data_IF_376221094767
#
_entry.id   IF_376221094767
#
_cell.length_a   1.000
_cell.length_b   1.000
_cell.length_c   1.000
_cell.angle_alpha   90.00
_cell.angle_beta   90.00
_cell.angle_gamma   90.00
#
_symmetry.space_group_name_H-M   'P 1'
#
loop_
_entity.id
_entity.type
_entity.pdbx_description
1 polymer ?
#
# COMPACT_ATOMS: atom_id res chain seq x y z
N UNK A 1 23.47 10.20 14.26
CA UNK A 1 23.17 9.03 13.63
C UNK A 1 22.32 7.87 13.35
N UNK A 2 21.22 7.99 12.63
CA UNK A 2 19.98 6.99 12.01
C UNK A 2 20.71 5.73 12.36
N UNK A 3 20.28 5.30 13.74
CA UNK A 3 21.21 3.52 13.53
C UNK A 3 20.19 3.17 12.15
N UNK A 4 21.05 2.62 11.26
CA UNK A 4 20.65 1.51 10.47
C UNK A 4 20.11 -0.03 11.03
N UNK A 5 18.91 0.22 11.48
CA UNK A 5 18.62 -1.14 11.85
C UNK A 5 18.70 -2.14 10.43
N UNK A 6 19.18 -3.37 10.93
CA UNK A 6 19.68 -4.23 9.80
C UNK A 6 17.92 -4.80 9.07
N UNK A 7 18.26 -4.99 7.55
CA UNK A 7 16.77 -5.32 7.03
C UNK A 7 16.88 -6.32 7.19
N UNK A 8 15.59 -6.69 8.33
CA UNK A 8 15.55 -7.95 8.87
C UNK A 8 14.50 -8.96 7.92
N UNK A 9 14.91 -9.87 7.53
CA UNK A 9 14.32 -11.10 6.66
C UNK A 9 13.04 -11.80 7.55
N UNK A 10 11.78 -11.28 6.95
CA UNK A 10 10.35 -11.81 7.23
C UNK A 10 10.27 -12.58 6.36
N UNK A 11 9.44 -14.11 7.21
CA UNK A 11 8.75 -15.06 6.68
C UNK A 11 7.54 -14.94 5.77
N UNK A 12 7.23 -16.17 5.32
CA UNK A 12 5.67 -15.88 4.75
C UNK A 12 4.98 -15.87 6.04
N UNK A 13 3.98 -15.30 5.63
CA UNK A 13 2.85 -15.14 6.62
C UNK A 13 1.76 -14.58 6.57
N UNK A 14 0.10 -14.84 7.23
CA UNK A 14 -1.01 -14.48 6.09
C UNK A 14 -1.01 -13.20 7.36
N UNK A 15 -1.61 -11.65 7.60
CA UNK A 15 -1.97 -10.41 7.18
C UNK A 15 -2.96 -10.30 7.42
N UNK A 16 -3.99 -10.20 8.59
CA UNK A 16 -5.05 -9.98 8.31
C UNK A 16 -5.66 -8.44 8.96
N UNK A 17 -6.58 -7.81 8.83
CA UNK A 17 -7.17 -6.52 9.35
C UNK A 17 -8.02 -6.62 10.15
N UNK A 18 -8.32 -6.43 11.53
CA UNK A 18 -8.74 -6.12 12.72
C UNK A 18 -9.32 -4.85 12.66
N UNK A 19 -9.81 -4.07 12.42
CA UNK A 19 -10.49 -2.62 12.83
C UNK A 19 -9.16 -1.71 12.26
N UNK A 20 -8.33 -0.87 13.14
CA UNK A 20 -7.45 -0.61 13.30
C UNK A 20 -6.25 -0.82 13.04
N UNK A 21 -6.19 -2.14 13.16
CA UNK A 21 -4.80 -3.23 13.74
C UNK A 21 -4.41 -4.08 12.51
N UNK A 22 -2.98 -4.74 11.98
CA UNK A 22 -3.02 -5.70 11.19
C UNK A 22 -2.21 -6.60 11.83
N UNK A 23 -3.01 -7.75 11.93
CA UNK A 23 -2.42 -8.94 13.16
C UNK A 23 -1.75 -10.07 11.96
N UNK A 24 -1.06 -11.14 12.31
CA UNK A 24 -0.47 -12.12 11.83
C UNK A 24 -1.15 -13.20 12.02
N UNK A 25 -1.50 -14.15 11.04
CA UNK A 25 -2.32 -15.16 11.22
C UNK A 25 -3.91 -14.91 11.90
N UNK A 26 -4.14 -15.73 12.48
CA UNK A 26 -5.94 -15.49 13.09
C UNK A 26 -5.43 -15.08 14.55
N UNK A 27 -4.26 -14.65 15.08
CA UNK A 27 -3.93 -14.55 16.37
C UNK A 27 -3.77 -12.88 16.32
N UNK A 28 -4.99 -12.53 17.78
CA UNK A 28 -5.32 -10.71 17.81
C UNK A 28 -4.30 -10.37 18.60
N UNK A 29 -3.86 -11.32 19.54
CA UNK A 29 -2.27 -10.78 19.99
C UNK A 29 -0.94 -10.29 19.47
N UNK A 30 -1.28 -11.28 18.17
CA UNK A 30 -0.07 -10.88 16.66
C UNK A 30 -0.22 -9.40 16.05
N UNK A 31 -0.14 -8.37 16.91
CA UNK A 31 -0.49 -6.68 16.24
C UNK A 31 0.91 -6.45 15.42
N UNK A 32 1.10 -6.61 14.00
CA UNK A 32 2.21 -6.38 13.76
C UNK A 32 2.25 -4.61 13.21
N UNK A 33 1.11 -3.92 12.90
CA UNK A 33 0.85 -3.10 12.41
C UNK A 33 -0.20 -1.89 13.05
N UNK A 34 -0.55 -1.08 13.31
CA UNK A 34 -1.17 0.20 13.32
C UNK A 34 -1.69 1.44 12.14
N UNK A 35 -3.05 1.43 11.93
CA UNK A 35 -3.92 2.88 11.13
C UNK A 35 -4.18 3.66 12.28
N UNK A 36 -3.98 4.95 12.11
CA UNK A 36 -4.49 6.22 13.18
C UNK A 36 -6.25 6.19 13.09
N UNK A 37 -6.34 5.37 12.09
CA UNK A 37 -8.32 4.92 11.82
C UNK A 37 -8.52 3.96 11.24
N UNK A 38 -9.31 3.27 11.83
CA UNK A 38 -10.11 1.93 10.88
C UNK A 38 -10.54 2.10 9.34
N UNK A 39 -10.00 0.96 9.16
CA UNK A 39 -10.13 1.02 7.68
C UNK A 39 -11.50 0.89 7.43
N UNK A 40 -12.51 0.46 7.98
CA UNK A 40 -14.11 0.36 7.75
C UNK A 40 -14.86 1.68 7.87
N UNK A 41 -13.74 3.08 8.32
CA UNK A 41 -14.35 3.94 8.51
C UNK A 41 -13.67 5.08 7.60
N UNK A 42 -12.99 4.72 7.03
CA UNK A 42 -11.88 5.72 5.98
C UNK A 42 -12.99 6.08 4.89
N UNK A 43 -13.33 7.49 5.01
CA UNK A 43 -14.32 8.49 3.72
C UNK A 43 -13.25 9.23 2.70
N UNK A 44 -13.96 9.71 1.81
CA UNK A 44 -13.09 10.43 1.41
C UNK A 44 -12.55 11.87 1.58
N UNK A 45 -13.63 12.52 3.14
CA UNK A 45 -12.80 13.34 4.01
C UNK A 45 -11.80 13.11 5.11
N UNK A 46 -11.21 11.85 4.97
CA UNK A 46 -9.90 11.76 5.90
C UNK A 46 -8.90 12.29 4.57
N UNK A 47 -8.28 12.94 4.76
CA UNK A 47 -6.87 13.37 4.35
C UNK A 47 -5.45 12.43 4.38
N UNK A 48 -5.77 11.95 5.59
CA UNK A 48 -4.30 11.47 6.50
C UNK A 48 -4.58 10.13 6.64
N UNK A 49 -3.91 8.87 6.84
CA UNK A 49 -3.90 7.88 7.44
C UNK A 49 -2.22 7.67 7.90
N UNK A 50 -2.02 7.43 8.76
CA UNK A 50 -1.19 7.12 9.93
C UNK A 50 -0.84 5.75 9.75
N UNK A 51 0.39 4.87 9.43
CA UNK A 51 0.59 3.77 9.44
C UNK A 51 2.20 3.55 10.20
N UNK A 52 1.59 2.59 11.57
CA UNK A 52 2.73 2.32 12.54
C UNK A 52 3.01 0.98 12.44
N UNK A 53 4.49 0.91 12.06
CA UNK A 53 4.83 -0.88 12.97
C UNK A 53 5.20 -0.75 14.13
N UNK A 54 4.51 -2.17 14.54
CA UNK A 54 4.71 -2.07 16.43
C UNK A 54 5.42 -3.21 16.48
N UNK A 55 6.43 -2.64 17.32
CA UNK A 55 7.69 -3.79 17.73
C UNK A 55 7.64 -3.85 19.43
N UNK A 56 8.31 -5.18 20.35
CA UNK A 56 8.17 -5.24 20.99
C UNK A 56 9.65 -4.83 21.30
N UNK A 57 9.58 -3.79 22.26
CA UNK A 57 10.56 -3.72 23.28
C UNK A 57 10.69 -4.65 24.57
N UNK A 58 11.37 -5.51 24.76
CA UNK A 58 12.02 -6.26 25.63
C UNK A 58 12.92 -5.27 26.22
N UNK A 59 12.39 -4.95 27.37
CA UNK A 59 13.67 -4.43 28.67
C UNK A 59 14.62 -5.54 28.83
N UNK A 60 15.18 -5.27 29.09
CA UNK A 60 16.49 -5.87 29.28
C UNK A 60 15.90 -6.04 31.03
N UNK A 61 16.52 -7.27 31.47
CA UNK A 61 15.54 -7.85 32.87
C UNK A 61 16.28 -7.40 33.71
N UNK A 62 16.08 -5.74 34.13
CA UNK A 62 16.57 -5.52 35.42
C UNK A 62 15.97 -6.20 36.54
N UNK A 63 15.38 -7.00 36.93
CA UNK A 63 15.11 -7.70 38.03
C UNK A 63 13.53 -6.80 38.83
N UNK A 64 12.75 -6.00 37.92
CA UNK A 64 12.05 -5.76 38.43
C UNK A 64 11.26 -5.45 36.97
N UNK A 65 10.22 -6.55 37.72
CA UNK A 65 9.16 -7.26 36.41
C UNK A 65 8.01 -6.50 35.48
N UNK A 66 8.69 -5.99 34.68
CA UNK A 66 8.57 -4.47 34.19
C UNK A 66 7.97 -5.01 32.67
N UNK A 67 6.46 -4.31 32.45
CA UNK A 67 5.82 -5.31 31.34
C UNK A 67 6.40 -4.63 29.99
N UNK A 68 6.43 -5.56 29.26
CA UNK A 68 7.39 -5.50 27.99
C UNK A 68 6.41 -4.01 27.52
N UNK A 69 7.27 -2.85 26.65
CA UNK A 69 6.76 -1.65 26.23
C UNK A 69 6.49 -1.99 24.83
N UNK A 70 5.35 -1.49 23.68
CA UNK A 70 5.61 -1.66 22.41
C UNK A 70 5.96 -0.16 21.65
N UNK A 71 6.61 -1.00 21.20
CA UNK A 71 7.58 0.92 20.62
C UNK A 71 6.41 0.96 19.41
N UNK A 72 6.15 1.56 18.45
CA UNK A 72 5.80 2.73 17.44
C UNK A 72 6.40 3.02 16.59
N UNK A 73 7.02 2.17 15.71
CA UNK A 73 7.85 2.98 14.35
C UNK A 73 6.77 3.72 13.31
N UNK A 74 6.86 4.80 13.10
CA UNK A 74 6.02 5.53 11.76
C UNK A 74 6.66 5.22 11.03
N UNK A 75 6.37 4.38 9.64
CA UNK A 75 6.30 4.64 8.59
C UNK A 75 5.76 4.78 7.17
N UNK A 76 4.94 5.17 7.45
CA UNK A 76 3.88 6.02 5.92
C UNK A 76 3.32 6.50 6.52
N UNK A 77 2.84 7.81 5.71
CA UNK A 77 1.66 8.60 5.74
C UNK A 77 0.70 8.04 4.73
N UNK A 78 -0.26 7.36 4.42
CA UNK A 78 -1.36 7.37 3.48
C UNK A 78 -2.12 8.82 3.13
N UNK A 79 -2.34 9.13 2.23
CA UNK A 79 -2.54 10.68 1.76
C UNK A 79 -3.84 10.42 0.49
N UNK A 80 -5.02 10.79 0.81
CA UNK A 80 -5.86 11.31 -0.31
C UNK A 80 -6.52 12.30 -0.56
N UNK A 81 -5.98 13.23 -1.68
CA UNK A 81 -5.94 14.85 -1.81
C UNK A 81 -7.42 14.99 -2.19
N UNK A 82 -8.18 15.34 -1.19
CA UNK A 82 -9.63 15.83 -1.65
C UNK A 82 -9.23 16.64 -2.92
N UNK A 83 -10.50 16.78 -3.86
CA UNK A 83 -10.48 18.17 -5.11
C UNK A 83 -10.73 19.15 -4.78
N UNK A 84 -9.54 20.37 -4.50
CA UNK A 84 -9.71 21.82 -4.71
C UNK A 84 -10.00 21.88 -6.52
N UNK A 85 -11.54 21.75 -6.94
CA UNK A 85 -12.02 22.29 -8.05
C UNK A 85 -11.70 21.83 -9.59
N UNK A 86 -10.28 21.33 -9.38
CA UNK A 86 -9.34 21.58 -10.30
C UNK A 86 -8.37 19.80 -10.86
N UNK A 87 -8.35 19.26 -9.41
CA UNK A 87 -7.28 18.41 -9.92
C UNK A 87 -8.13 16.77 -9.09
N UNK A 88 -7.78 15.65 -10.14
CA UNK A 88 -8.56 13.77 -9.66
C UNK A 88 -8.46 13.97 -8.54
N UNK A 89 -8.76 13.21 -7.70
CA UNK A 89 -8.27 12.50 -6.33
C UNK A 89 -6.88 11.83 -6.52
N UNK A 90 -6.30 12.17 -5.61
CA UNK A 90 -4.93 11.09 -6.15
C UNK A 90 -4.60 10.71 -4.81
N UNK A 91 -4.27 9.48 -4.65
CA UNK A 91 -4.13 8.90 -3.30
C UNK A 91 -2.16 8.19 -3.70
N UNK A 92 -1.75 8.29 -2.31
CA UNK A 92 0.09 7.82 -2.17
C UNK A 92 0.64 7.93 -0.92
N UNK A 93 1.40 7.52 -0.86
CA UNK A 93 2.18 6.63 0.66
C UNK A 93 3.23 7.66 0.88
N UNK A 94 3.25 8.67 1.42
CA UNK A 94 4.40 9.74 2.14
C UNK A 94 4.93 9.03 3.07
N UNK A 95 6.18 9.09 2.43
CA UNK A 95 7.74 8.31 3.38
C UNK A 95 7.65 9.56 4.76
N UNK A 96 7.95 8.48 5.71
CA UNK A 96 8.95 9.17 6.93
C UNK A 96 10.59 9.26 6.60
N UNK A 97 10.80 10.85 6.67
CA UNK A 97 12.45 11.02 6.40
C UNK A 97 13.29 10.23 6.64
N UNK A 98 13.12 9.28 7.89
CA UNK A 98 13.73 8.64 9.07
C UNK A 98 14.15 6.79 8.71
N UNK A 99 13.23 6.32 7.72
CA UNK A 99 13.70 5.07 7.04
C UNK A 99 14.24 4.71 5.74
N UNK A 100 14.43 3.99 4.99
CA UNK A 100 15.18 3.93 3.70
C UNK A 100 14.15 3.96 2.71
N UNK A 101 12.84 3.84 2.80
CA UNK A 101 12.06 3.70 1.94
C UNK A 101 11.95 5.11 0.98
N UNK A 102 11.24 4.75 -0.03
CA UNK A 102 10.37 5.69 -1.00
C UNK A 102 8.83 6.34 -1.12
N UNK A 103 8.55 7.80 -0.80
CA UNK A 103 6.87 7.75 -1.64
C UNK A 103 6.98 6.58 -2.44
N UNK A 104 5.38 6.53 -2.77
CA UNK A 104 5.01 5.86 -3.99
C UNK A 104 3.50 6.38 -4.23
N UNK A 105 2.83 6.26 -5.18
CA UNK A 105 1.78 6.71 -5.99
C UNK A 105 0.96 5.73 -6.30
N UNK A 106 -0.40 5.96 -6.29
CA UNK A 106 -1.53 4.51 -6.92
C UNK A 106 -1.92 5.18 -8.06
N UNK A 107 -1.95 4.56 -9.07
CA UNK A 107 -2.07 4.46 -10.46
C UNK A 107 -3.62 2.87 -10.66
N UNK A 108 -4.47 3.74 -11.50
CA UNK A 108 -5.28 2.26 -12.20
C UNK A 108 -5.02 2.01 -13.26
N UNK A 109 -5.23 0.93 -13.83
CA UNK A 109 -5.11 0.07 -14.91
C UNK A 109 -6.51 -0.64 -14.62
N UNK A 110 -6.78 -0.70 -16.60
CA UNK A 110 -7.56 -1.86 -16.60
C UNK A 110 -6.67 -2.77 -17.15
N UNK A 111 -6.92 -4.42 -16.63
CA UNK A 111 -5.68 -5.54 -16.70
C UNK A 111 -6.18 -5.95 -18.50
N UNK A 112 -7.81 -5.66 -18.67
CA UNK A 112 -7.93 -6.38 -20.19
C UNK A 112 -9.00 -5.35 -20.22
N UNK A 113 -9.59 -5.41 -21.55
CA UNK A 113 -10.59 -4.27 -22.24
C UNK A 113 -11.87 -4.90 -22.02
N UNK A 114 -12.07 -6.18 -21.53
CA UNK A 114 -13.26 -6.69 -20.83
C UNK A 114 -13.48 -6.96 -19.56
N UNK A 115 -12.55 -6.64 -18.84
CA UNK A 115 -12.34 -6.80 -16.97
C UNK A 115 -13.21 -5.58 -16.54
N UNK A 116 -14.38 -5.84 -15.83
CA UNK A 116 -14.58 -5.12 -15.02
C UNK A 116 -13.92 -4.75 -13.59
N UNK A 117 -12.79 -5.70 -13.25
CA UNK A 117 -12.08 -5.03 -12.04
C UNK A 117 -10.78 -4.89 -12.53
N UNK A 118 -10.38 -3.71 -11.99
CA UNK A 118 -9.80 -2.55 -12.21
C UNK A 118 -7.95 -3.18 -11.53
N UNK A 119 -6.92 -2.70 -12.00
CA UNK A 119 -5.89 -3.23 -11.29
C UNK A 119 -4.93 -1.78 -11.06
N UNK A 120 -4.42 -1.92 -9.72
CA UNK A 120 -3.48 -1.20 -9.45
C UNK A 120 -1.74 -1.33 -9.54
N UNK A 121 -1.39 -0.10 -9.66
CA UNK A 121 0.53 0.23 -9.76
C UNK A 121 0.56 1.16 -8.87
N UNK A 122 1.53 0.67 -8.35
CA UNK A 122 2.57 1.05 -6.78
C UNK A 122 3.90 1.93 -7.34
N UNK A 123 4.17 2.92 -8.07
CA UNK A 123 5.38 3.32 -8.85
C UNK A 123 5.61 4.43 -7.57
N UNK A 124 7.46 4.37 -7.37
CA UNK A 124 8.06 5.70 -6.54
C UNK A 124 7.83 6.94 -7.32
N UNK A 125 7.06 7.58 -6.04
CA UNK A 125 7.02 9.11 -6.65
C UNK A 125 8.49 9.73 -6.60
N UNK A 126 9.13 9.83 -8.11
CA UNK A 126 9.83 10.61 -8.37
C UNK A 126 10.20 12.16 -7.58
N UNK A 127 11.37 12.11 -7.02
CA UNK A 127 12.08 13.16 -6.30
C UNK A 127 12.90 13.39 -8.34
N UNK A 128 12.59 14.57 -9.04
CA UNK A 128 12.69 14.73 -10.36
C UNK A 128 14.47 15.01 -10.33
N UNK A 129 14.89 13.29 -11.02
CA UNK A 129 16.25 13.07 -10.96
C UNK A 129 16.67 13.82 -12.56
N UNK A 130 17.52 14.60 -12.77
CA UNK A 130 17.89 15.53 -14.02
C UNK A 130 18.14 14.35 -15.18
N UNK A 131 18.85 13.18 -14.99
CA UNK A 131 19.16 12.49 -15.99
C UNK A 131 17.99 10.93 -16.64
N UNK A 132 17.97 10.79 -17.36
CA UNK A 132 16.60 10.52 -17.62
C UNK A 132 16.60 8.61 -17.74
N UNK A 133 17.26 8.20 -16.51
CA UNK A 133 17.66 6.59 -16.63
C UNK A 133 16.22 6.50 -15.84
N UNK A 134 15.83 5.51 -17.21
CA UNK A 134 13.83 5.13 -17.10
C UNK A 134 14.38 3.53 -16.39
N UNK A 135 14.88 3.38 -15.00
CA UNK A 135 14.79 2.80 -14.21
C UNK A 135 13.02 2.51 -13.60
N UNK A 136 12.27 0.84 -14.11
CA UNK A 136 11.05 0.79 -13.84
C UNK A 136 10.07 1.29 -12.27
N UNK A 137 10.01 2.76 -12.26
CA UNK A 137 9.68 3.08 -11.17
C UNK A 137 8.38 2.26 -10.37
N UNK A 138 8.30 1.50 -10.83
CA UNK A 138 6.99 -0.09 -10.49
C UNK A 138 7.30 -0.80 -9.45
N UNK A 139 7.14 -0.70 -7.77
CA UNK A 139 7.44 -1.03 -7.04
C UNK A 139 6.41 -2.61 -6.61
N UNK A 140 5.44 -2.18 -7.13
CA UNK A 140 4.23 -3.15 -6.84
C UNK A 140 3.21 -3.25 -8.10
N UNK A 141 1.97 -4.29 -8.23
CA UNK A 141 1.08 -4.48 -8.94
C UNK A 141 0.24 -5.39 -8.53
N UNK A 142 -1.28 -5.02 -7.93
CA UNK A 142 -2.32 -5.70 -7.71
C UNK A 142 -3.21 -5.98 -8.48
N UNK A 143 -3.02 -6.79 -9.47
CA UNK A 143 -3.81 -7.98 -10.65
C UNK A 143 -4.92 -8.10 -10.28
N UNK A 144 -6.47 -8.20 -10.91
CA UNK A 144 -7.53 -9.14 -10.33
C UNK A 144 -6.93 -10.26 -10.29
N UNK A 145 -7.41 -10.97 -8.98
CA UNK A 145 -6.88 -12.54 -9.42
C UNK A 145 -7.88 -13.73 -9.95
N UNK A 146 -7.13 -14.35 -10.91
CA UNK A 146 -7.45 -15.70 -11.92
C UNK A 146 -8.49 -16.70 -11.14
N UNK A 147 -8.31 -16.78 -9.17
CA UNK A 147 -9.31 -18.15 -8.95
C UNK A 147 -10.23 -17.18 -7.90
N UNK A 148 -10.80 -17.89 -7.63
CA UNK A 148 -12.73 -17.18 -7.03
C UNK A 148 -12.48 -16.64 -5.55
N UNK A 149 -11.14 -17.20 -5.22
CA UNK A 149 -10.93 -17.23 -4.01
C UNK A 149 -9.83 -16.20 -3.51
N UNK A 150 -9.35 -15.54 -4.56
CA UNK A 150 -8.33 -14.08 -4.60
C UNK A 150 -8.81 -13.14 -5.56
N UNK A 151 -8.60 -12.30 -4.56
CA UNK A 151 -9.23 -10.78 -5.27
C UNK A 151 -8.34 -10.05 -5.63
N UNK A 152 -7.43 -10.08 -5.63
CA UNK A 152 -6.12 -9.11 -6.12
C UNK A 152 -4.38 -10.32 -5.90
N UNK A 153 -3.76 -10.75 -7.04
CA UNK A 153 -2.33 -11.10 -7.36
C UNK A 153 -1.32 -9.97 -6.82
N UNK A 154 -1.09 -10.12 -6.10
CA UNK A 154 0.23 -8.97 -5.42
C UNK A 154 1.45 -9.35 -6.11
N UNK A 155 2.25 -8.55 -7.06
CA UNK A 155 3.50 -9.00 -7.41
C UNK A 155 4.48 -8.03 -7.65
N UNK A 156 5.68 -8.05 -7.99
CA UNK A 156 6.53 -6.87 -7.44
C UNK A 156 6.93 -6.40 -9.09
N UNK A 157 7.98 -5.67 -9.21
CA UNK A 157 8.79 -4.45 -10.40
C UNK A 157 8.70 -6.12 -11.46
N UNK A 158 9.59 -6.87 -11.29
CA UNK A 158 9.61 -8.30 -11.96
C UNK A 158 8.24 -9.01 -12.21
N UNK A 159 7.22 -9.00 -12.10
CA UNK A 159 5.92 -9.53 -12.24
C UNK A 159 5.93 -11.07 -11.45
N UNK A 160 7.04 -11.08 -10.50
CA UNK A 160 6.89 -12.31 -9.97
C UNK A 160 6.08 -12.06 -8.54
N UNK A 161 5.38 -13.36 -8.22
CA UNK A 161 3.84 -13.66 -7.16
C UNK A 161 4.56 -12.84 -6.17
N UNK A 162 4.42 -11.79 -5.35
CA UNK A 162 4.87 -11.71 -3.76
C UNK A 162 3.45 -11.95 -2.58
N UNK A 163 2.46 -11.99 -3.30
CA UNK A 163 1.08 -11.74 -1.88
C UNK A 163 -0.10 -12.39 -3.07
N UNK A 164 -1.15 -12.66 -2.32
CA UNK A 164 -2.27 -12.63 -2.46
C UNK A 164 -3.38 -12.22 -1.60
N UNK A 165 -4.17 -11.25 -2.02
CA UNK A 165 -5.06 -10.55 -1.40
C UNK A 165 -6.43 -11.52 -1.20
N UNK A 166 -7.50 -12.03 -0.20
CA UNK A 166 -8.67 -12.40 0.08
C UNK A 166 -9.35 -11.53 0.88
N UNK A 167 -10.48 -10.75 0.90
CA UNK A 167 -11.58 -10.96 2.34
C UNK A 167 -10.45 -9.85 3.58
N UNK A 168 -10.09 -9.00 2.94
CA UNK A 168 -9.22 -8.08 4.11
C UNK A 168 -8.16 -8.53 4.65
N UNK A 169 -8.13 -10.08 3.93
CA UNK A 169 -6.18 -10.55 4.21
C UNK A 169 -5.51 -10.57 3.27
N UNK A 170 -3.96 -10.65 3.81
CA UNK A 170 -3.07 -10.90 2.64
C UNK A 170 -1.84 -11.94 2.96
N UNK A 171 -1.97 -12.76 2.00
CA UNK A 171 -1.03 -14.16 2.14
C UNK A 171 -0.04 -13.70 1.49
N UNK A 172 1.39 -13.96 1.85
CA UNK A 172 2.67 -13.56 1.58
C UNK A 172 3.27 -14.75 1.44
N UNK A 173 3.78 -14.88 -0.03
CA UNK A 173 4.34 -16.54 -0.54
C UNK A 173 5.74 -16.55 -0.43
N UNK A 174 6.57 -15.25 0.17
CA UNK A 174 7.60 -15.27 -0.10
C UNK A 174 8.43 -14.81 1.30
N UNK A 175 9.58 -14.90 1.48
CA UNK A 175 10.28 -14.59 1.92
C UNK A 175 10.42 -12.44 1.92
N UNK A 176 10.83 -12.14 2.61
CA UNK A 176 10.53 -10.42 2.23
C UNK A 176 11.67 -9.64 3.08
N UNK A 177 12.02 -8.60 2.95
CA UNK A 177 12.73 -8.07 4.00
C UNK A 177 11.55 -6.66 4.76
N UNK A 178 11.62 -6.47 5.93
CA UNK A 178 10.78 -6.07 7.06
C UNK A 178 10.56 -4.42 6.01
N UNK A 179 11.42 -3.89 5.01
CA UNK A 179 11.14 -2.65 4.41
C UNK A 179 10.41 -3.08 3.40
N UNK A 180 10.13 -3.81 2.33
CA UNK A 180 9.42 -4.56 1.55
C UNK A 180 8.37 -4.79 1.84
N UNK A 181 8.18 -5.52 2.81
CA UNK A 181 7.08 -5.88 3.93
C UNK A 181 6.24 -4.43 4.49
N UNK A 182 7.04 -3.72 4.54
CA UNK A 182 6.24 -2.33 5.23
C UNK A 182 5.47 -1.22 3.73
N UNK A 183 6.14 -1.21 3.07
CA UNK A 183 5.98 -0.75 1.43
C UNK A 183 4.94 -1.52 0.95
N UNK A 184 4.71 -2.86 1.15
CA UNK A 184 3.37 -3.43 0.56
C UNK A 184 2.11 -3.92 1.56
N UNK A 185 2.71 -3.73 2.88
CA UNK A 185 1.31 -3.28 3.39
C UNK A 185 0.85 -1.86 3.69
N UNK A 186 1.22 -0.90 3.64
CA UNK A 186 1.43 0.42 2.99
C UNK A 186 0.42 0.58 1.83
N UNK A 187 1.36 0.07 1.08
CA UNK A 187 0.16 -0.36 -0.69
C UNK A 187 -1.06 -0.70 -0.50
N UNK A 188 -0.85 -2.04 0.47
CA UNK A 188 -2.00 -2.61 0.40
C UNK A 188 -3.43 -1.82 0.79
N UNK A 189 -3.11 -0.99 2.29
CA UNK A 189 -4.00 -0.32 2.75
C UNK A 189 -4.50 1.12 2.54
N UNK A 190 -3.54 1.52 0.98
CA UNK A 190 -4.00 2.79 0.18
C UNK A 190 -4.93 2.10 -0.89
N UNK A 191 -4.84 0.69 -1.39
CA UNK A 191 -5.93 -0.04 -1.81
C UNK A 191 -6.83 0.41 -1.64
N UNK A 192 -6.92 -0.63 -0.59
CA UNK A 192 -8.24 -0.94 -0.01
C UNK A 192 -8.85 0.24 0.70
N UNK A 193 -8.10 1.46 1.06
CA UNK A 193 -8.85 3.03 1.38
C UNK A 193 -9.55 3.25 -0.14
N UNK A 194 -8.79 3.26 -1.08
CA UNK A 194 -9.26 3.66 -2.45
C UNK A 194 -10.44 2.84 -2.81
N UNK A 195 -10.81 1.73 -2.67
CA UNK A 195 -11.83 0.87 -2.89
C UNK A 195 -13.05 1.39 -2.39
N UNK A 196 -13.09 1.79 -0.76
CA UNK A 196 -13.78 2.06 0.11
C UNK A 196 -14.54 3.45 -0.36
N UNK A 197 -13.59 4.38 -1.06
CA UNK A 197 -14.17 5.75 -1.43
C UNK A 197 -14.78 6.04 -2.80
N UNK A 198 -13.56 5.28 -3.69
CA UNK A 198 -14.00 5.12 -4.93
C UNK A 198 -14.87 4.02 -5.53
N UNK A 199 -14.59 3.18 -4.92
CA UNK A 199 -15.25 1.60 -4.99
C UNK A 199 -16.79 1.81 -5.22
N UNK A 200 -17.16 2.14 -3.85
CA UNK A 200 -18.67 2.48 -2.98
C UNK A 200 -18.96 3.78 -4.23
N UNK A 201 -18.68 4.83 -4.92
CA UNK A 201 -19.03 6.06 -5.60
C UNK A 201 -19.91 5.59 -6.63
N UNK A 202 -21.08 5.96 -6.53
CA UNK A 202 -22.13 5.66 -7.88
C UNK A 202 -21.41 6.55 -9.05
N UNK A 203 -20.25 7.22 -9.45
CA UNK A 203 -19.98 8.08 -10.35
C UNK A 203 -18.96 8.10 -11.14
N UNK A 204 -18.22 6.25 -10.99
CA UNK A 204 -16.88 6.63 -12.14
C UNK A 204 -16.74 5.94 -12.94
N UNK A 205 -17.79 5.38 -13.88
CA UNK A 205 -18.28 4.47 -15.13
C UNK A 205 -18.07 5.88 -16.65
N UNK A 206 -18.12 6.83 -16.31
CA UNK A 206 -18.15 7.40 -17.51
C UNK A 206 -17.00 8.24 -18.12
N UNK A 207 -15.70 8.63 -17.23
CA UNK A 207 -14.61 9.19 -17.48
C UNK A 207 -13.65 8.94 -18.47
N UNK A 208 -13.43 7.66 -18.17
CA UNK A 208 -12.05 6.48 -18.83
C UNK A 208 -12.00 6.21 -20.38
N UNK A 209 -12.97 7.40 -20.97
CA UNK A 209 -13.16 7.14 -21.92
C UNK A 209 -11.97 8.37 -23.06
N UNK A 210 -11.75 9.07 -22.36
CA UNK A 210 -11.89 10.70 -22.71
C UNK A 210 -10.25 10.83 -23.22
N UNK A 211 -9.16 10.19 -23.24
CA UNK A 211 -7.72 10.55 -22.85
C UNK A 211 -7.22 9.97 -24.08
N UNK A 212 -8.11 9.24 -25.43
CA UNK A 212 -7.42 8.77 -26.27
C UNK A 212 -8.29 9.58 -27.71
N UNK A 213 -8.14 10.63 -27.51
CA UNK A 213 -8.60 11.47 -28.65
C UNK A 213 -8.02 13.07 -28.64
N UNK A 214 -6.56 12.86 -28.37
CA UNK A 214 -5.87 14.14 -28.78
C UNK A 214 -5.32 13.23 -31.08
N UNK A 215 -5.94 13.86 -31.72
CA UNK A 215 -5.58 13.18 -33.34
C UNK A 215 -4.09 13.38 -33.58
N UNK A 216 -3.65 12.29 -34.15
CA UNK A 216 -2.86 12.67 -35.13
C UNK A 216 -3.64 12.90 -36.27
N UNK A 217 -2.90 13.95 -36.44
CA UNK A 217 -3.37 14.98 -37.49
C UNK A 217 -1.84 16.17 -37.90
N UNK A 218 -1.34 15.72 -38.53
CA UNK A 218 0.17 15.79 -39.54
C UNK A 218 0.01 15.28 -40.72
N UNK A 219 -1.54 15.10 -41.76
CA UNK A 219 -1.28 14.68 -43.13
C UNK A 219 -0.22 15.57 -44.10
N UNK A 220 -0.02 14.84 -45.01
CA UNK A 220 0.93 14.74 -46.20
C UNK A 220 2.27 15.87 -46.41
#
# INVERSE_FOLDING_TARGET
MPIDEPCQIVFPTTLRVQGRYICAGDDEACKLYKLSHSLNYLINTNQNVRVERLGVSEKEDNGDGSPATISHCHIFDLVCRSPDTATPVSFYAKHNEQTGLCSFTLQLFRPSRFSSKKGFNFSRASQSTPDGEKHSDLLFSAVPGKKRDVDYEWRNAERCLLATESDRSLMLHGKTTTEDRDALVSAWMLRAWWEQTEGNSPKHLDDIGKFDSLGCSCCV
#
